data_IF_996708108975
#
_entry.id   IF_996708108975
#
_cell.length_a   1.000
_cell.length_b   1.000
_cell.length_c   1.000
_cell.angle_alpha   90.00
_cell.angle_beta   90.00
_cell.angle_gamma   90.00
#
_symmetry.space_group_name_H-M   'P 1'
#
loop_
_entity.id
_entity.type
_entity.pdbx_description
1 polymer ?
#
# COMPACT_ATOMS: atom_id res chain seq x y z
N UNK A 1 -58.19 12.38 -50.65
CA UNK A 1 -56.84 11.96 -50.91
C UNK A 1 -56.03 12.84 -51.45
N UNK A 2 -54.59 12.98 -51.09
CA UNK A 2 -53.23 13.97 -50.80
C UNK A 2 -54.00 15.13 -50.06
N UNK A 3 -53.15 15.51 -48.39
CA UNK A 3 -51.52 15.75 -48.83
C UNK A 3 -51.17 16.76 -48.25
N UNK A 4 -50.98 17.14 -47.00
CA UNK A 4 -49.72 17.24 -46.36
C UNK A 4 -48.96 18.36 -46.69
N UNK A 5 -49.01 19.56 -45.32
CA UNK A 5 -48.11 20.16 -44.99
C UNK A 5 -48.26 21.64 -43.97
N UNK A 6 -48.01 21.20 -42.75
CA UNK A 6 -47.55 22.09 -41.77
C UNK A 6 -46.52 22.10 -40.92
N UNK A 7 -45.52 22.82 -41.16
CA UNK A 7 -44.33 22.97 -40.40
C UNK A 7 -44.36 23.34 -38.57
N UNK A 8 -44.31 22.35 -37.75
CA UNK A 8 -43.95 23.16 -36.54
C UNK A 8 -42.33 23.09 -35.90
N UNK A 9 -41.71 24.79 -36.19
CA UNK A 9 -40.83 25.46 -34.98
C UNK A 9 -41.28 25.17 -33.61
N UNK A 10 -40.93 24.81 -32.62
CA UNK A 10 -41.09 24.31 -31.39
C UNK A 10 -39.95 25.03 -30.70
N UNK A 11 -40.24 26.58 -29.97
CA UNK A 11 -39.28 27.28 -29.54
C UNK A 11 -38.46 26.98 -28.49
N UNK A 12 -37.29 27.51 -28.68
CA UNK A 12 -35.28 27.15 -27.61
C UNK A 12 -35.97 28.06 -26.56
N UNK A 13 -37.09 28.87 -26.76
CA UNK A 13 -36.96 29.71 -25.18
C UNK A 13 -37.83 30.17 -23.83
N UNK A 14 -37.64 29.00 -23.16
CA UNK A 14 -37.97 28.60 -21.75
C UNK A 14 -37.25 27.82 -20.94
N UNK A 15 -36.57 27.67 -21.19
CA UNK A 15 -35.60 26.69 -20.29
C UNK A 15 -34.40 27.11 -19.29
N UNK A 16 -34.24 28.92 -19.42
CA UNK A 16 -33.22 29.67 -19.13
C UNK A 16 -33.80 30.56 -18.41
N UNK A 17 -35.21 30.50 -17.73
CA UNK A 17 -35.81 31.40 -16.62
C UNK A 17 -36.20 31.38 -15.17
N UNK A 18 -35.98 30.07 -14.73
CA UNK A 18 -36.15 29.60 -13.34
C UNK A 18 -35.88 28.97 -12.69
N UNK A 19 -34.62 29.45 -11.78
CA UNK A 19 -34.46 28.56 -10.41
C UNK A 19 -33.12 29.16 -10.12
N UNK A 20 -33.46 30.64 -9.77
CA UNK A 20 -32.67 32.03 -8.93
C UNK A 20 -33.71 32.18 -8.16
N UNK A 21 -33.54 32.17 -6.86
CA UNK A 21 -33.80 32.59 -5.68
C UNK A 21 -34.46 31.69 -4.31
N UNK A 22 -33.18 31.74 -3.39
CA UNK A 22 -32.85 31.85 -2.02
C UNK A 22 -33.78 30.66 -1.07
N UNK A 23 -32.77 29.77 -0.45
CA UNK A 23 -33.37 29.57 1.03
C UNK A 23 -31.70 29.75 1.60
N UNK A 24 -31.21 30.29 1.98
CA UNK A 24 -29.85 30.86 3.18
C UNK A 24 -30.35 30.32 4.60
N UNK A 25 -30.02 29.34 5.07
CA UNK A 25 -30.02 28.80 6.93
C UNK A 25 -28.08 28.84 6.99
N UNK A 26 -28.08 29.20 8.07
CA UNK A 26 -26.49 29.28 8.45
C UNK A 26 -25.83 28.32 9.21
N UNK A 27 -24.47 27.50 8.33
CA UNK A 27 -23.31 26.90 9.10
C UNK A 27 -23.26 27.43 10.36
N UNK A 28 -22.61 26.47 11.47
CA UNK A 28 -22.33 27.09 12.86
C UNK A 28 -20.76 26.78 12.40
N UNK A 29 -19.91 27.76 13.12
CA UNK A 29 -18.98 27.40 12.91
C UNK A 29 -18.11 26.97 14.45
N UNK A 30 -17.45 25.20 13.85
CA UNK A 30 -16.73 24.83 14.96
C UNK A 30 -15.92 25.26 14.62
N UNK A 31 -15.13 26.56 15.57
CA UNK A 31 -13.30 26.76 15.54
C UNK A 31 -12.93 25.49 15.80
N UNK A 32 -11.87 24.93 15.41
CA UNK A 32 -11.09 23.84 15.23
C UNK A 32 -9.80 25.35 15.67
N UNK A 33 -9.23 25.03 17.04
CA UNK A 33 -8.23 26.12 17.08
C UNK A 33 -6.91 25.15 16.94
N UNK A 34 -6.37 25.10 16.24
CA UNK A 34 -4.73 24.00 16.06
C UNK A 34 -4.17 24.76 17.45
N UNK A 35 -3.81 23.88 17.81
CA UNK A 35 -2.72 24.31 19.02
C UNK A 35 -1.49 24.28 18.92
N UNK A 36 -0.55 25.46 18.55
CA UNK A 36 0.65 25.41 18.25
C UNK A 36 1.54 25.15 19.41
N UNK A 37 2.44 23.84 18.58
CA UNK A 37 3.73 23.51 19.68
C UNK A 37 4.53 24.46 19.42
N UNK A 38 4.41 24.87 21.04
CA UNK A 38 5.66 25.52 21.10
C UNK A 38 7.04 25.04 21.61
N UNK A 39 8.13 25.61 21.13
CA UNK A 39 9.08 25.02 20.90
C UNK A 39 10.02 25.00 22.10
N UNK A 40 10.69 23.56 22.35
CA UNK A 40 11.58 23.12 23.90
C UNK A 40 12.60 23.82 23.99
N UNK A 41 13.26 24.71 24.94
CA UNK A 41 14.54 25.40 25.35
C UNK A 41 15.98 24.57 25.02
N UNK A 42 17.07 25.11 24.13
CA UNK A 42 18.37 24.66 24.01
C UNK A 42 18.62 23.89 25.65
N UNK A 43 19.02 23.64 26.06
CA UNK A 43 20.33 23.13 27.33
C UNK A 43 21.37 23.84 27.26
N UNK A 44 21.59 24.43 28.15
CA UNK A 44 23.00 25.39 28.61
C UNK A 44 24.30 24.80 28.83
N UNK A 45 25.28 25.34 28.22
CA UNK A 45 26.53 24.76 28.39
C UNK A 45 26.95 25.02 30.11
N UNK A 46 26.90 24.08 30.90
CA UNK A 46 28.26 23.88 31.96
C UNK A 46 29.39 22.99 31.65
N UNK A 47 30.35 23.76 31.93
CA UNK A 47 31.72 23.24 31.64
C UNK A 47 32.37 22.84 33.73
N UNK A 48 32.89 21.77 33.50
CA UNK A 48 33.81 21.24 34.80
C UNK A 48 34.58 20.41 34.56
N UNK A 49 35.87 20.88 34.85
CA UNK A 49 37.22 20.17 35.26
C UNK A 49 37.24 18.87 34.95
N UNK A 50 38.35 18.63 34.57
CA UNK A 50 39.83 17.84 34.23
C UNK A 50 39.98 17.43 35.63
N UNK A 51 40.40 16.01 36.88
CA UNK A 51 40.97 15.10 37.16
C UNK A 51 41.19 13.67 36.73
N UNK A 52 42.66 13.94 36.27
CA UNK A 52 43.59 12.78 35.73
C UNK A 52 43.42 11.45 37.24
N UNK A 53 43.15 10.48 37.29
CA UNK A 53 43.54 9.11 37.88
C UNK A 53 43.42 8.26 37.33
N UNK A 54 44.30 7.10 37.70
CA UNK A 54 44.64 5.80 36.99
C UNK A 54 44.01 4.49 37.19
N UNK A 55 43.90 3.35 35.90
CA UNK A 55 44.22 2.55 35.85
C UNK A 55 43.20 1.07 36.57
N UNK A 56 42.94 0.47 35.24
CA UNK A 56 42.14 -0.62 36.20
C UNK A 56 41.51 -1.21 34.60
N UNK A 57 42.43 -2.22 33.93
CA UNK A 57 42.10 -2.87 32.37
C UNK A 57 41.11 -3.74 33.09
N UNK A 58 40.28 -3.90 32.66
CA UNK A 58 39.45 -5.37 32.71
C UNK A 58 38.84 -5.35 31.04
N UNK A 59 39.16 -6.64 30.20
CA UNK A 59 38.79 -6.43 28.79
C UNK A 59 37.02 -7.17 29.00
N UNK A 60 36.42 -5.78 29.12
CA UNK A 60 35.73 -6.73 28.19
C UNK A 60 34.92 -6.78 26.98
N UNK A 61 34.09 -7.99 26.96
CA UNK A 61 33.89 -8.54 25.95
C UNK A 61 33.10 -7.43 24.93
N UNK A 62 33.26 -7.09 23.84
CA UNK A 62 32.63 -6.77 22.69
C UNK A 62 31.28 -7.34 22.83
N UNK A 63 30.32 -7.23 24.10
CA UNK A 63 28.49 -7.33 23.89
C UNK A 63 28.24 -6.19 22.68
N UNK A 64 27.66 -6.64 21.40
CA UNK A 64 27.17 -6.39 20.32
C UNK A 64 26.16 -5.13 21.06
N UNK A 65 26.79 -3.91 20.78
CA UNK A 65 25.93 -2.87 20.77
C UNK A 65 24.76 -3.33 20.10
N UNK A 66 23.28 -3.62 20.68
CA UNK A 66 22.00 -3.31 20.18
C UNK A 66 21.88 -1.69 20.08
N UNK A 67 21.97 -1.69 18.64
CA UNK A 67 21.56 -0.49 17.68
C UNK A 67 20.06 -0.03 18.20
N UNK A 68 20.03 1.16 18.52
CA UNK A 68 19.14 1.64 18.74
C UNK A 68 17.69 1.50 17.78
N UNK A 69 17.05 0.88 18.01
CA UNK A 69 15.71 0.17 16.43
C UNK A 69 14.99 1.58 16.46
N UNK A 70 15.17 2.56 15.49
CA UNK A 70 14.40 3.55 15.61
C UNK A 70 13.45 3.29 14.76
N UNK A 71 11.95 2.42 15.23
CA UNK A 71 10.66 2.20 14.08
C UNK A 71 9.69 3.31 14.21
N UNK A 72 10.05 3.79 13.05
CA UNK A 72 8.15 4.69 12.93
C UNK A 72 7.08 3.38 12.50
N UNK A 73 6.03 4.61 12.83
CA UNK A 73 4.56 3.92 12.85
C UNK A 73 4.04 4.31 12.02
N UNK A 74 3.72 3.93 10.83
CA UNK A 74 3.19 4.15 9.84
C UNK A 74 1.62 3.72 9.70
N UNK A 75 0.36 4.72 9.61
CA UNK A 75 -0.87 4.77 9.90
C UNK A 75 -1.76 4.86 8.74
N UNK A 76 -2.93 3.76 8.75
CA UNK A 76 -4.16 4.25 7.54
C UNK A 76 -5.26 3.89 8.44
N UNK A 77 -6.42 4.46 8.11
CA UNK A 77 -7.95 3.90 8.56
C UNK A 77 -8.87 4.01 7.28
N UNK A 78 -9.43 3.01 7.35
CA UNK A 78 -10.60 2.21 6.52
C UNK A 78 -11.85 2.68 6.97
N UNK A 79 -12.84 2.99 6.40
CA UNK A 79 -14.14 3.00 6.78
C UNK A 79 -15.27 2.55 5.86
N UNK A 80 -15.82 1.49 6.28
CA UNK A 80 -17.10 0.66 5.28
C UNK A 80 -18.11 1.72 4.97
N UNK A 81 -18.41 2.64 3.64
CA UNK A 81 -18.95 4.10 3.46
C UNK A 81 -20.66 3.14 2.65
N UNK A 82 -19.98 2.15 2.18
CA UNK A 82 -21.77 1.40 1.40
C UNK A 82 -21.21 -0.34 1.23
N UNK A 83 -21.77 -1.02 0.74
CA UNK A 83 -21.95 -2.39 0.57
C UNK A 83 -20.30 -2.70 -0.32
N UNK A 84 -19.17 -3.15 -0.18
CA UNK A 84 -18.25 -3.00 -0.84
C UNK A 84 -17.47 -2.45 -1.13
N UNK A 85 -17.50 -1.12 -0.32
CA UNK A 85 -16.79 0.53 -0.70
C UNK A 85 -15.92 0.75 0.38
N UNK A 86 -15.03 0.87 0.62
CA UNK A 86 -14.23 1.18 1.70
C UNK A 86 -13.37 2.41 1.69
N UNK A 87 -14.23 3.83 2.24
CA UNK A 87 -13.04 4.91 1.91
C UNK A 87 -11.68 4.54 3.19
N UNK A 88 -10.40 4.77 2.87
CA UNK A 88 -9.29 4.89 3.31
C UNK A 88 -8.67 6.33 3.50
N UNK A 89 -7.96 6.57 4.42
CA UNK A 89 -7.41 8.01 4.82
C UNK A 89 -6.56 7.82 5.68
N UNK A 90 -5.20 8.27 4.94
CA UNK A 90 -3.82 8.58 5.53
C UNK A 90 -3.64 9.64 5.14
N UNK A 91 -2.33 10.55 6.42
CA UNK A 91 -1.75 11.96 5.90
C UNK A 91 -2.50 13.01 5.74
N UNK A 92 -3.84 13.06 5.67
CA UNK A 92 -5.07 13.87 5.20
C UNK A 92 -5.33 13.81 3.98
N UNK A 93 -4.90 12.45 3.12
CA UNK A 93 -5.13 11.79 1.81
C UNK A 93 -6.69 11.37 2.06
N UNK A 94 -7.59 11.03 1.43
CA UNK A 94 -8.73 10.04 1.17
C UNK A 94 -8.95 9.30 -0.38
N UNK A 95 -8.89 7.93 0.05
CA UNK A 95 -9.01 7.04 -1.54
C UNK A 95 -10.30 6.50 -1.10
N UNK A 96 -10.79 5.68 -2.39
CA UNK A 96 -11.60 4.12 -2.36
C UNK A 96 -10.69 3.24 -2.49
N UNK A 97 -11.15 1.93 -1.72
CA UNK A 97 -11.12 0.72 -2.22
C UNK A 97 -12.62 -0.32 -2.54
N UNK A 98 -12.69 -1.06 -3.62
CA UNK A 98 -13.94 -1.37 -3.95
C UNK A 98 -13.55 -3.10 -3.90
N UNK A 99 -14.12 -3.88 -3.16
CA UNK A 99 -14.06 -5.46 -3.27
C UNK A 99 -14.42 -5.90 -4.97
N UNK A 100 -14.20 -6.93 -4.47
CA UNK A 100 -14.28 -7.81 -6.25
C UNK A 100 -15.48 -8.82 -6.31
N UNK A 101 -15.87 -9.11 -7.54
CA UNK A 101 -17.04 -9.74 -8.20
C UNK A 101 -17.03 -11.60 -7.39
N UNK A 102 -16.09 -12.17 -6.74
CA UNK A 102 -15.95 -13.24 -6.11
C UNK A 102 -17.01 -12.88 -4.40
N UNK A 103 -16.67 -11.77 -4.07
CA UNK A 103 -17.69 -11.09 -2.67
C UNK A 103 -18.71 -10.43 -2.56
N UNK A 104 -19.31 -10.00 -4.34
CA UNK A 104 -20.25 -10.03 -4.20
C UNK A 104 -19.95 -8.37 -3.82
N UNK A 105 -18.62 -7.87 -4.77
CA UNK A 105 -18.27 -6.47 -4.73
C UNK A 105 -18.67 -5.74 -5.83
N UNK A 106 -18.79 -4.40 -5.69
CA UNK A 106 -19.18 -3.05 -6.73
C UNK A 106 -17.84 -3.09 -8.05
N UNK A 107 -16.54 -3.71 -7.58
CA UNK A 107 -15.50 -3.40 -8.80
C UNK A 107 -15.33 -2.42 -9.56
N UNK A 108 -15.79 -1.20 -9.10
CA UNK A 108 -15.93 0.04 -9.82
C UNK A 108 -14.87 1.04 -9.54
N UNK A 109 -14.18 0.66 -8.76
CA UNK A 109 -13.10 1.83 -7.78
C UNK A 109 -11.55 0.90 -7.74
N UNK A 110 -10.25 1.21 -7.26
CA UNK A 110 -9.54 0.38 -6.99
C UNK A 110 -9.67 -0.77 -6.28
N UNK A 111 -9.08 -1.81 -6.63
CA UNK A 111 -9.07 -2.77 -5.41
C UNK A 111 -7.73 -2.84 -4.25
N UNK A 112 -7.79 -3.10 -3.33
CA UNK A 112 -6.90 -3.71 -2.21
C UNK A 112 -5.80 -4.85 -3.37
N UNK A 113 -5.49 -5.82 -3.89
CA UNK A 113 -4.34 -6.33 -4.79
C UNK A 113 -4.10 -5.56 -5.32
N UNK A 114 -4.56 -4.86 -6.69
CA UNK A 114 -4.23 -3.45 -7.68
C UNK A 114 -3.44 -2.42 -6.60
N UNK A 115 -3.87 -2.08 -5.59
CA UNK A 115 -3.41 -0.79 -4.82
C UNK A 115 -2.00 -1.37 -4.23
N UNK A 116 -2.24 -2.96 -3.79
CA UNK A 116 -0.34 -3.39 -3.07
C UNK A 116 0.23 -4.12 -4.17
N UNK A 117 -0.03 -3.96 -5.36
CA UNK A 117 0.85 -4.54 -6.36
C UNK A 117 1.61 -3.31 -7.21
N UNK A 118 0.20 -2.05 -7.46
CA UNK A 118 0.72 -0.55 -7.43
C UNK A 118 1.65 -0.08 -6.62
N UNK A 119 1.80 -0.07 -4.95
CA UNK A 119 2.62 0.09 -4.23
C UNK A 119 4.10 -0.50 -4.73
N UNK A 120 3.84 -1.63 -4.98
CA UNK A 120 5.08 -2.32 -4.86
C UNK A 120 6.10 -2.07 -6.34
N UNK A 121 5.32 -1.84 -7.36
CA UNK A 121 5.89 -1.49 -8.34
C UNK A 121 6.34 0.29 -8.24
N UNK A 122 5.39 0.93 -7.73
CA UNK A 122 5.91 2.73 -7.21
C UNK A 122 7.25 2.74 -6.24
N UNK A 123 7.12 1.79 -5.30
CA UNK A 123 8.37 1.88 -4.42
C UNK A 123 9.76 1.37 -5.36
N UNK A 124 9.67 0.58 -6.09
CA UNK A 124 11.01 0.19 -6.91
C UNK A 124 11.59 1.51 -7.91
N UNK A 125 10.08 1.75 -8.70
CA UNK A 125 10.20 2.69 -9.66
C UNK A 125 11.38 4.24 -8.65
N UNK A 126 10.98 4.31 -7.12
CA UNK A 126 11.54 6.00 -6.46
C UNK A 126 12.60 5.24 -5.94
N UNK A 127 12.95 3.88 -5.36
CA UNK A 127 14.21 3.75 -5.27
C UNK A 127 15.47 3.65 -6.85
N UNK A 128 15.01 3.16 -7.65
CA UNK A 128 15.42 3.39 -9.06
C UNK A 128 15.90 4.49 -9.35
N UNK A 129 15.12 5.80 -9.31
CA UNK A 129 15.18 7.06 -9.14
C UNK A 129 16.38 7.94 -8.23
N UNK A 130 16.35 7.41 -6.88
CA UNK A 130 17.36 7.59 -5.37
C UNK A 130 18.09 7.16 -6.07
N UNK A 131 18.22 6.33 -6.48
CA UNK A 131 20.05 5.34 -6.89
C UNK A 131 20.48 6.43 -7.99
N UNK A 132 19.53 6.24 -8.98
CA UNK A 132 20.12 7.76 -10.27
C UNK A 132 20.82 8.50 -9.65
N UNK A 133 19.78 9.45 -8.94
CA UNK A 133 20.17 10.55 -7.99
C UNK A 133 21.30 10.57 -7.12
N UNK A 134 22.19 9.67 -6.62
CA UNK A 134 22.66 9.30 -5.61
C UNK A 134 24.35 8.76 -6.60
N UNK A 135 24.06 8.56 -7.49
CA UNK A 135 25.24 7.53 -8.09
C UNK A 135 25.00 8.69 -9.55
N UNK A 136 24.95 9.79 -9.78
CA UNK A 136 24.87 10.52 -10.88
C UNK A 136 24.36 9.82 -12.06
N UNK A 137 23.51 8.40 -12.48
CA UNK A 137 23.49 7.58 -13.37
C UNK A 137 21.70 8.73 -14.05
N UNK A 138 22.26 8.75 -15.75
CA UNK A 138 21.39 9.53 -16.41
C UNK A 138 19.87 8.71 -16.27
N UNK A 139 19.11 9.38 -15.83
CA UNK A 139 17.83 8.75 -15.49
C UNK A 139 16.44 9.28 -16.55
N UNK A 140 15.96 9.35 -17.29
CA UNK A 140 15.01 10.21 -18.29
C UNK A 140 13.51 9.54 -18.23
N UNK A 141 13.09 8.74 -18.02
CA UNK A 141 11.93 8.11 -17.74
C UNK A 141 12.07 6.41 -17.37
N UNK A 142 10.87 6.29 -16.37
CA UNK A 142 10.56 4.48 -16.28
C UNK A 142 8.96 4.48 -15.98
N UNK A 143 9.23 3.09 -15.84
CA UNK A 143 7.29 2.84 -16.24
C UNK A 143 7.77 1.29 -16.12
N UNK A 144 6.54 0.68 -15.46
CA UNK A 144 6.53 -1.25 -15.65
C UNK A 144 5.21 -1.80 -15.16
N UNK A 145 5.30 -2.96 -15.12
CA UNK A 145 3.80 -3.71 -14.86
C UNK A 145 4.60 -4.29 -14.06
N UNK A 146 3.60 -5.17 -12.88
CA UNK A 146 3.59 -5.92 -12.16
C UNK A 146 2.84 -6.75 -12.05
N UNK A 147 2.12 -7.96 -11.84
CA UNK A 147 1.56 -9.01 -11.32
C UNK A 147 1.43 -10.00 -10.18
N UNK A 148 0.71 -10.49 -9.80
CA UNK A 148 1.00 -11.69 -8.63
C UNK A 148 0.00 -12.76 -9.15
N UNK A 149 -0.08 -13.79 -8.67
CA UNK A 149 -0.57 -15.34 -8.95
C UNK A 149 -1.31 -15.64 -7.07
N UNK A 150 -2.85 -16.09 -7.24
CA UNK A 150 -3.22 -16.30 -6.11
C UNK A 150 -4.10 -16.99 -6.55
N UNK A 151 -4.87 -17.88 -5.31
CA UNK A 151 -6.25 -18.55 -5.78
C UNK A 151 -7.27 -18.07 -5.25
N UNK A 152 -7.77 -17.30 -6.06
CA UNK A 152 -9.22 -16.58 -5.93
C UNK A 152 -10.62 -17.05 -4.90
N UNK A 153 -10.44 -18.74 -4.80
CA UNK A 153 -11.33 -19.35 -4.43
C UNK A 153 -11.92 -19.40 -3.11
N UNK A 154 -10.50 -19.09 -2.52
CA UNK A 154 -9.70 -19.38 -0.83
C UNK A 154 -10.19 -17.79 -0.64
N UNK A 155 -10.86 -16.73 -1.41
CA UNK A 155 -11.28 -15.30 -1.04
C UNK A 155 -12.73 -15.77 -1.21
N UNK A 156 -13.42 -16.61 -1.97
CA UNK A 156 -14.46 -17.02 -1.72
C UNK A 156 -14.57 -18.45 -0.92
N UNK A 157 -14.01 -18.24 -0.04
CA UNK A 157 -14.35 -19.49 1.36
C UNK A 157 -13.74 -20.61 0.98
N UNK A 158 -13.42 -20.82 -0.06
CA UNK A 158 -12.87 -22.26 -0.18
C UNK A 158 -11.72 -22.49 0.38
N UNK A 159 -11.09 -23.93 0.95
CA UNK A 159 -10.12 -24.56 2.09
C UNK A 159 -9.09 -24.31 1.52
N UNK A 160 -8.60 -23.05 0.55
CA UNK A 160 -7.61 -22.98 -0.06
C UNK A 160 -7.05 -22.19 0.48
N UNK A 161 -5.72 -21.61 0.54
CA UNK A 161 -4.76 -20.60 1.06
C UNK A 161 -4.69 -19.55 -0.27
N UNK A 162 -5.43 -18.22 -0.12
CA UNK A 162 -5.92 -17.10 -1.42
C UNK A 162 -4.14 -16.34 -1.44
N UNK A 163 -2.90 -16.54 -0.69
CA UNK A 163 -1.96 -15.91 -0.85
C UNK A 163 -1.33 -15.78 -1.69
N UNK A 164 -0.81 -14.80 -2.50
CA UNK A 164 -0.05 -14.55 -3.07
C UNK A 164 1.50 -15.35 -3.54
N UNK A 165 1.20 -16.04 -4.36
CA UNK A 165 2.39 -16.93 -4.32
C UNK A 165 3.70 -16.59 -5.45
N UNK A 166 3.68 -15.61 -6.62
CA UNK A 166 4.33 -14.70 -6.96
C UNK A 166 4.66 -13.32 -7.46
N UNK A 167 5.71 -12.53 -7.52
CA UNK A 167 5.65 -11.55 -7.80
C UNK A 167 6.38 -11.70 -9.43
N UNK A 168 5.70 -10.97 -10.10
CA UNK A 168 6.73 -10.93 -12.01
C UNK A 168 6.65 -9.05 -11.68
N UNK A 169 7.67 -8.52 -11.78
CA UNK A 169 8.18 -7.35 -11.90
C UNK A 169 8.34 -6.77 -13.68
N UNK A 170 8.50 -5.93 -14.07
CA UNK A 170 8.89 -6.02 -15.49
C UNK A 170 9.40 -4.22 -15.35
N UNK A 171 9.98 -3.52 -15.84
CA UNK A 171 10.29 -2.25 -15.40
C UNK A 171 11.05 -2.11 -16.61
N UNK A 172 11.03 -1.36 -16.99
CA UNK A 172 11.11 -0.39 -18.50
C UNK A 172 11.75 0.91 -17.68
N UNK A 173 13.32 1.63 -18.34
CA UNK A 173 13.57 2.10 -17.88
C UNK A 173 14.61 3.00 -19.14
N UNK A 174 14.68 4.10 -18.97
CA UNK A 174 15.37 5.23 -19.83
C UNK A 174 16.50 6.22 -19.61
N UNK A 175 18.01 5.79 -19.60
CA UNK A 175 18.82 6.59 -19.29
C UNK A 175 19.61 5.43 -18.84
N UNK A 176 19.68 4.81 -17.69
CA UNK A 176 21.05 3.33 -17.76
C UNK A 176 21.45 2.45 -18.69
N UNK A 177 22.37 2.18 -17.95
CA UNK A 177 22.93 0.80 -18.81
C UNK A 177 22.52 -0.17 -18.05
N UNK A 178 22.99 -1.07 -19.07
CA UNK A 178 22.94 -2.92 -18.33
C UNK A 178 23.15 -2.82 -16.81
N UNK A 179 24.32 -2.35 -16.58
CA UNK A 179 25.01 -3.21 -15.06
C UNK A 179 24.41 -1.68 -14.41
N UNK A 180 23.78 -0.60 -14.38
CA UNK A 180 23.54 0.43 -13.61
C UNK A 180 22.04 -0.06 -13.40
N UNK A 181 21.25 -0.59 -14.60
CA UNK A 181 19.91 -0.74 -14.13
C UNK A 181 20.15 -2.41 -13.56
N UNK A 182 21.20 -3.07 -13.19
CA UNK A 182 20.62 -4.15 -12.16
C UNK A 182 21.32 -3.51 -10.77
N UNK A 183 22.30 -2.75 -10.93
CA UNK A 183 22.31 -2.20 -9.37
C UNK A 183 21.44 -1.45 -8.79
N UNK A 184 20.60 -0.74 -10.02
CA UNK A 184 19.14 -0.22 -9.22
C UNK A 184 18.08 -1.11 -8.99
N UNK A 185 17.96 -2.40 -9.48
CA UNK A 185 17.30 -3.87 -8.75
C UNK A 185 17.66 -4.21 -7.60
N UNK A 186 18.94 -4.70 -7.48
CA UNK A 186 19.92 -4.76 -6.29
C UNK A 186 19.59 -3.76 -5.10
N UNK A 187 19.35 -2.63 -5.55
CA UNK A 187 19.43 -1.17 -4.33
C UNK A 187 17.45 -1.48 -4.33
N UNK A 188 17.07 -1.87 -4.82
CA UNK A 188 15.27 -2.27 -4.69
C UNK A 188 15.09 -3.08 -3.36
N UNK A 189 16.07 -4.11 -3.61
CA UNK A 189 16.20 -5.38 -2.91
C UNK A 189 16.44 -5.27 -1.26
N UNK A 190 17.20 -3.95 -1.43
CA UNK A 190 17.45 -3.95 -0.17
C UNK A 190 16.77 -1.82 1.09
N UNK A 191 16.62 -1.83 -0.17
CA UNK A 191 15.97 -0.06 -0.18
C UNK A 191 14.16 -0.26 0.15
N UNK A 192 13.66 -0.82 -0.62
CA UNK A 192 12.37 -0.43 -0.87
C UNK A 192 11.69 -1.44 0.00
N UNK A 193 11.05 -1.02 1.71
CA UNK A 193 10.59 -1.27 2.35
C UNK A 193 9.43 -2.58 1.77
N UNK A 194 8.31 -1.94 1.27
CA UNK A 194 7.59 -2.99 0.17
C UNK A 194 7.97 -4.04 -0.66
N UNK A 195 9.30 -3.79 -1.24
CA UNK A 195 9.82 -5.44 -1.64
C UNK A 195 10.37 -6.24 -0.31
N UNK A 196 11.37 -5.23 0.21
CA UNK A 196 11.83 -6.49 1.11
C UNK A 196 10.75 -6.79 1.94
N UNK A 197 9.32 -5.84 2.44
CA UNK A 197 8.03 -7.08 3.11
C UNK A 197 7.74 -8.19 2.22
N UNK A 198 7.21 -7.82 0.86
CA UNK A 198 6.62 -8.88 -0.07
C UNK A 198 7.90 -9.75 -0.26
N UNK A 199 9.02 -10.09 -0.47
CA UNK A 199 9.86 -11.06 -0.74
C UNK A 199 10.34 -11.87 0.21
N UNK A 200 9.76 -11.56 1.50
CA UNK A 200 9.53 -12.91 2.60
C UNK A 200 8.66 -13.85 2.24
N UNK A 201 7.41 -12.99 1.61
CA UNK A 201 6.19 -13.64 1.41
C UNK A 201 6.28 -15.21 0.37
N UNK A 202 6.76 -14.43 -0.47
CA UNK A 202 6.81 -15.23 -2.17
C UNK A 202 7.97 -14.27 -2.69
N UNK A 203 8.51 -15.57 -3.88
CA UNK A 203 9.33 -14.49 -4.79
C UNK A 203 9.23 -13.87 -5.70
N UNK A 204 10.14 -12.90 -5.65
CA UNK A 204 9.68 -11.72 -7.13
C UNK A 204 10.53 -11.58 -8.12
N UNK A 205 10.07 -11.50 -8.90
CA UNK A 205 11.19 -11.98 -10.09
C UNK A 205 11.40 -10.32 -11.39
N UNK A 206 12.31 -9.50 -11.22
CA UNK A 206 12.65 -8.70 -12.17
C UNK A 206 12.68 -8.38 -12.80
N UNK A 207 12.63 -8.29 -13.84
CA UNK A 207 13.20 -7.78 -15.49
C UNK A 207 12.74 -6.69 -15.71
N UNK A 208 14.27 -6.06 -16.04
CA UNK A 208 14.84 -4.99 -16.49
C UNK A 208 14.23 -4.86 -18.13
N UNK A 209 14.01 -3.99 -18.84
CA UNK A 209 14.05 -3.04 -19.89
C UNK A 209 14.52 -2.15 -20.44
N UNK A 210 15.83 -2.19 -20.92
CA UNK A 210 16.88 -1.55 -21.19
C UNK A 210 17.32 -0.69 -22.44
N UNK A 211 16.95 -0.29 -23.41
CA UNK A 211 16.75 0.38 -24.57
C UNK A 211 16.44 -0.26 -25.19
N UNK A 212 14.38 -0.84 -24.70
CA UNK A 212 13.80 -1.87 -25.65
C UNK A 212 14.11 -3.47 -25.48
N UNK A 213 15.89 -3.59 -24.84
CA UNK A 213 16.32 -5.26 -24.42
C UNK A 213 15.92 -5.32 -23.01
N UNK A 214 15.08 -6.43 -23.33
CA UNK A 214 14.68 -7.63 -21.93
C UNK A 214 16.08 -8.35 -21.66
N UNK A 215 16.35 -7.46 -20.16
CA UNK A 215 17.52 -8.73 -19.29
C UNK A 215 17.00 -9.64 -19.03
N UNK A 216 18.19 -10.55 -18.60
CA UNK A 216 17.68 -11.76 -17.94
C UNK A 216 16.39 -11.83 -16.92
N UNK A 217 15.62 -12.40 -16.70
CA UNK A 217 14.90 -11.80 -15.29
C UNK A 217 15.83 -11.84 -13.90
N UNK A 218 16.14 -11.33 -12.86
CA UNK A 218 16.46 -11.68 -11.34
C UNK A 218 15.27 -12.02 -10.65
N UNK A 219 15.39 -13.68 -10.33
CA UNK A 219 15.13 -13.91 -9.09
C UNK A 219 15.19 -13.76 -7.79
N UNK A 220 14.55 -13.06 -7.36
CA UNK A 220 14.51 -13.18 -5.89
C UNK A 220 14.31 -14.08 -5.03
N UNK A 221 14.79 -14.85 -4.56
CA UNK A 221 14.47 -16.17 -3.73
C UNK A 221 13.41 -15.41 -2.47
N UNK A 222 12.58 -16.46 -1.89
CA UNK A 222 11.89 -15.99 -0.79
C UNK A 222 13.08 -16.62 -0.08
N UNK A 223 12.79 -15.46 1.15
CA UNK A 223 13.94 -16.54 2.72
C UNK A 223 12.95 -17.42 3.18
N UNK A 224 13.41 -18.13 3.54
CA UNK A 224 13.06 -20.08 3.51
C UNK A 224 12.06 -20.46 4.57
N UNK A 225 11.03 -20.42 4.33
CA UNK A 225 9.73 -21.02 5.74
C UNK A 225 8.97 -21.47 4.99
N UNK A 226 8.58 -22.71 5.01
CA UNK A 226 7.60 -23.50 4.37
C UNK A 226 6.75 -23.96 3.91
N UNK A 227 7.50 -25.24 3.26
CA UNK A 227 6.96 -25.93 2.03
C UNK A 227 5.31 -25.84 2.04
N UNK A 228 4.74 -25.15 1.10
CA UNK A 228 2.75 -26.07 0.85
C UNK A 228 3.07 -27.15 0.40
N UNK A 229 1.95 -27.73 1.22
CA UNK A 229 1.55 -29.36 0.62
C UNK A 229 0.32 -29.70 -0.21
N UNK A 230 0.29 -28.51 -0.93
CA UNK A 230 -0.82 -28.55 -1.98
C UNK A 230 -0.64 -28.89 -3.17
N UNK A 231 -1.22 -29.63 -3.80
CA UNK A 231 -0.86 -30.36 -5.33
C UNK A 231 -1.09 -29.64 -6.32
N UNK A 232 -0.60 -28.97 -7.24
CA UNK A 232 -0.47 -27.72 -8.05
C UNK A 232 -1.19 -28.32 -9.11
N UNK A 233 -0.88 -29.74 -9.75
CA UNK A 233 -1.08 -29.21 -11.47
C UNK A 233 -2.66 -29.08 -11.86
N UNK A 234 -3.55 -28.14 -11.24
CA UNK A 234 -4.60 -27.91 -12.09
C UNK A 234 -5.28 -26.42 -11.75
N UNK A 235 -4.84 -25.58 -11.13
CA UNK A 235 -5.00 -24.84 -10.13
C UNK A 235 -5.61 -23.75 -11.29
N UNK A 236 -6.59 -22.76 -11.34
CA UNK A 236 -7.25 -21.79 -12.30
C UNK A 236 -6.05 -20.45 -11.29
N UNK A 237 -5.24 -19.93 -11.48
CA UNK A 237 -4.56 -18.98 -10.34
C UNK A 237 -5.37 -17.53 -11.29
N UNK A 238 -5.55 -16.58 -10.46
CA UNK A 238 -6.24 -15.43 -11.00
C UNK A 238 -5.07 -14.58 -11.14
N UNK A 239 -4.70 -13.20 -11.65
CA UNK A 239 -3.69 -12.84 -12.37
C UNK A 239 -3.86 -11.57 -12.14
N UNK A 240 -3.79 -11.26 -10.89
CA UNK A 240 -3.82 -8.86 -10.90
C UNK A 240 -3.01 -8.61 -11.33
N UNK A 241 -3.03 -7.49 -11.53
CA UNK A 241 -2.06 -6.46 -12.58
C UNK A 241 -2.49 -5.12 -12.31
N UNK A 242 -0.88 -4.77 -12.37
CA UNK A 242 -0.75 -3.11 -11.99
C UNK A 242 0.24 -2.50 -13.11
N UNK A 243 -0.23 -1.00 -13.30
CA UNK A 243 1.02 -0.86 -14.03
C UNK A 243 1.54 0.80 -13.64
N UNK A 244 2.63 1.02 -13.94
CA UNK A 244 3.45 2.36 -13.03
C UNK A 244 4.27 3.06 -13.90
N UNK A 245 4.19 4.68 -14.21
CA UNK A 245 4.84 5.17 -14.77
C UNK A 245 5.55 6.66 -14.07
N UNK A 246 6.58 7.29 -13.71
CA UNK A 246 7.05 8.15 -13.63
C UNK A 246 6.42 9.66 -14.36
N UNK A 247 5.43 9.96 -13.28
CA UNK A 247 5.22 11.19 -14.43
C UNK A 247 5.91 12.99 -13.93
N UNK A 248 6.54 12.74 -12.73
CA UNK A 248 7.29 14.27 -12.32
C UNK A 248 8.40 12.82 -11.30
N UNK A 249 9.09 14.48 -11.01
CA UNK A 249 10.32 13.59 -9.88
C UNK A 249 9.81 13.51 -9.15
N UNK A 250 9.71 12.13 -8.37
CA UNK A 250 8.90 11.39 -6.96
C UNK A 250 7.82 11.19 -7.21
N UNK A 251 6.84 11.10 -7.98
CA UNK A 251 5.59 10.97 -8.75
C UNK A 251 4.98 10.04 -9.69
N UNK A 252 3.88 8.95 -9.59
CA UNK A 252 4.15 8.18 -10.67
C UNK A 252 2.43 8.34 -10.33
N UNK A 253 2.13 8.28 -11.87
CA UNK A 253 0.52 7.43 -12.45
C UNK A 253 0.50 5.69 -12.27
N UNK A 254 0.16 5.30 -11.29
CA UNK A 254 -0.48 3.77 -11.53
C UNK A 254 -2.01 3.80 -11.97
N UNK A 255 -1.95 2.67 -12.71
CA UNK A 255 -2.97 1.95 -13.63
C UNK A 255 -3.08 0.85 -13.41
N UNK A 256 -4.75 0.54 -12.75
CA UNK A 256 -5.46 -1.10 -12.98
C UNK A 256 -6.59 -1.29 -13.40
N UNK A 257 -6.85 -2.13 -14.69
CA UNK A 257 -8.18 -2.42 -14.79
C UNK A 257 -9.03 -1.09 -15.31
N UNK A 258 -8.36 -0.04 -15.71
CA UNK A 258 -9.38 1.15 -16.41
C UNK A 258 -9.08 2.16 -15.00
N UNK A 259 -9.19 1.79 -13.75
CA UNK A 259 -8.66 2.94 -12.83
C UNK A 259 -7.15 3.38 -12.70
N UNK A 260 -7.36 4.76 -12.17
CA UNK A 260 -5.94 5.30 -12.09
C UNK A 260 -5.78 6.01 -11.04
N UNK A 261 -4.50 6.17 -10.68
CA UNK A 261 -4.38 6.91 -9.07
C UNK A 261 -3.05 7.29 -9.09
N UNK A 262 -2.57 8.23 -8.15
CA UNK A 262 -1.11 8.85 -7.85
C UNK A 262 -0.79 7.98 -6.78
N UNK A 263 0.68 7.72 -6.46
CA UNK A 263 1.49 7.83 -5.30
C UNK A 263 2.43 8.77 -5.39
N UNK A 264 3.15 9.48 -4.19
CA UNK A 264 4.18 10.09 -4.22
C UNK A 264 5.40 9.31 -3.20
N UNK A 265 6.82 9.24 -3.84
CA UNK A 265 7.88 9.34 -3.18
C UNK A 265 7.73 9.65 -1.63
N UNK A 266 8.82 9.28 -1.21
CA UNK A 266 9.17 10.05 0.22
C UNK A 266 10.34 11.09 0.59
N UNK A 267 10.59 11.94 1.43
CA UNK A 267 11.59 12.74 1.33
C UNK A 267 13.09 12.33 1.65
N UNK A 268 13.13 11.30 2.21
CA UNK A 268 14.31 10.67 1.84
C UNK A 268 14.99 9.97 0.85
N UNK A 269 13.95 10.02 0.10
CA UNK A 269 14.10 9.75 -0.91
C UNK A 269 13.74 10.33 -2.49
N UNK A 270 13.51 11.41 -1.90
CA UNK A 270 13.75 12.44 -3.41
C UNK A 270 12.08 12.98 -3.61
N UNK A 271 11.06 12.47 -2.80
CA UNK A 271 9.62 12.73 -3.05
C UNK A 271 9.05 14.09 -2.52
N UNK A 272 8.19 14.61 -3.01
CA UNK A 272 7.13 15.70 -2.82
C UNK A 272 6.57 15.05 -1.73
N UNK A 273 5.79 13.92 -1.54
CA UNK A 273 4.80 13.14 -0.61
C UNK A 273 3.66 14.02 -0.26
N UNK A 274 3.24 14.97 -1.11
CA UNK A 274 1.94 15.51 -0.80
C UNK A 274 0.89 14.61 -1.24
N UNK A 275 0.82 13.69 -2.03
CA UNK A 275 -0.38 12.67 -2.52
C UNK A 275 0.15 11.53 -1.49
N UNK A 276 -0.93 10.74 -1.41
CA UNK A 276 -0.34 8.57 -1.23
C UNK A 276 0.63 8.56 -1.32
N UNK A 277 1.43 7.81 -0.48
CA UNK A 277 2.46 7.09 -1.05
C UNK A 277 2.30 5.79 -0.94
N UNK A 278 2.82 4.95 -1.18
CA UNK A 278 3.18 3.36 -1.85
C UNK A 278 3.02 2.67 -0.40
N UNK A 279 3.50 3.20 0.62
CA UNK A 279 3.41 2.63 2.09
C UNK A 279 1.94 2.63 2.39
N UNK A 280 1.29 3.58 3.07
CA UNK A 280 0.02 4.38 2.68
C UNK A 280 -0.67 2.97 2.04
N UNK A 281 -0.56 2.88 0.76
CA UNK A 281 -1.20 2.22 -0.21
C UNK A 281 -1.01 0.62 0.45
N UNK A 282 -0.51 0.22 0.46
CA UNK A 282 0.03 -0.97 0.67
C UNK A 282 -0.73 -1.17 1.92
N UNK A 283 -0.15 -0.65 3.26
CA UNK A 283 -0.67 -0.87 4.64
C UNK A 283 -2.32 -0.85 4.69
N UNK A 284 -2.95 0.15 3.70
CA UNK A 284 -4.43 0.52 3.59
C UNK A 284 -4.91 -0.71 3.26
N UNK A 285 -4.30 -1.67 1.85
CA UNK A 285 -5.22 -2.63 1.33
C UNK A 285 -5.50 -3.84 2.27
N UNK A 286 -4.49 -3.93 3.50
CA UNK A 286 -4.77 -5.00 4.81
C UNK A 286 -6.20 -4.84 5.37
N UNK A 287 -6.52 -3.76 6.42
CA UNK A 287 -7.82 -3.86 7.05
C UNK A 287 -8.70 -3.59 5.95
N UNK A 288 -8.73 -2.62 4.87
CA UNK A 288 -9.96 -2.35 3.09
C UNK A 288 -9.96 -4.41 3.03
N UNK A 289 -9.35 -5.02 2.88
CA UNK A 289 -9.34 -6.20 2.38
C UNK A 289 -10.24 -6.97 3.56
N UNK A 290 -10.18 -6.64 4.95
CA UNK A 290 -10.54 -7.52 6.05
C UNK A 290 -12.08 -6.71 6.32
N UNK A 291 -12.12 -5.40 6.07
CA UNK A 291 -13.60 -5.02 6.40
C UNK A 291 -14.51 -6.09 5.06
N UNK A 292 -13.76 -5.74 3.20
CA UNK A 292 -14.37 -6.37 2.96
C UNK A 292 -14.90 -7.98 3.28
N UNK A 293 -14.15 -8.74 3.34
CA UNK A 293 -13.91 -10.46 4.23
C UNK A 293 -15.03 -10.18 5.82
N UNK A 294 -15.21 -9.60 6.67
CA UNK A 294 -16.32 -9.08 7.31
C UNK A 294 -17.49 -9.14 7.06
N UNK A 295 -17.45 -8.07 5.46
CA UNK A 295 -19.16 -7.72 5.03
C UNK A 295 -19.56 -9.13 4.31
N UNK A 296 -19.05 -10.03 3.78
CA UNK A 296 -18.72 -11.22 2.64
C UNK A 296 -19.32 -12.24 4.04
N UNK A 297 -18.62 -12.78 5.42
CA UNK A 297 -18.96 -13.19 6.41
C UNK A 297 -20.30 -12.91 6.83
N UNK A 298 -20.17 -11.52 7.30
CA UNK A 298 -21.77 -11.13 7.67
C UNK A 298 -22.95 -11.76 6.85
N UNK A 299 -22.62 -11.31 5.70
CA UNK A 299 -24.21 -12.10 4.45
C UNK A 299 -24.23 -13.33 4.34
N UNK A 300 -23.12 -14.20 4.42
CA UNK A 300 -23.48 -15.23 4.32
C UNK A 300 -24.19 -15.72 5.21
N UNK A 301 -23.45 -15.68 6.67
CA UNK A 301 -24.22 -16.20 8.13
C UNK A 301 -25.53 -15.46 8.36
N UNK A 302 -25.96 -14.52 7.81
CA UNK A 302 -27.21 -13.97 8.12
C UNK A 302 -26.15 -12.91 9.93
N UNK A 303 -25.36 -12.88 9.82
CA UNK A 303 -24.97 -11.85 11.29
C UNK A 303 -25.34 -10.60 10.60
N UNK A 304 -25.82 -9.32 11.53
CA UNK A 304 -26.33 -8.18 11.75
C UNK A 304 -24.86 -7.70 11.65
N UNK A 305 -24.68 -6.77 10.62
CA UNK A 305 -23.40 -5.57 10.14
C UNK A 305 -23.66 -4.38 10.27
N UNK A 306 -23.84 -4.10 11.43
CA UNK A 306 -24.56 -2.36 11.28
C UNK A 306 -23.71 -1.14 10.68
N UNK A 307 -22.22 -1.20 11.33
CA UNK A 307 -21.31 -0.65 10.67
C UNK A 307 -19.91 -0.85 11.07
N UNK A 308 -18.77 -0.61 10.10
CA UNK A 308 -17.27 -1.26 10.36
C UNK A 308 -16.58 -0.40 10.06
N UNK A 309 -15.46 -0.09 10.40
CA UNK A 309 -14.10 0.46 10.72
C UNK A 309 -12.74 0.18 11.09
N UNK A 310 -11.43 0.10 10.69
CA UNK A 310 -10.18 -0.78 11.30
C UNK A 310 -9.44 0.72 11.07
N UNK A 311 -8.67 0.88 11.77
CA UNK A 311 -7.26 1.07 11.86
C UNK A 311 -5.85 0.60 11.72
N UNK A 312 -5.01 0.37 10.79
CA UNK A 312 -3.70 -0.55 10.59
C UNK A 312 -2.70 0.32 10.90
N UNK A 313 -1.82 -0.39 11.40
CA UNK A 313 -0.64 0.62 11.95
C UNK A 313 1.05 -0.34 11.54
N UNK A 314 1.73 0.10 11.18
CA UNK A 314 2.79 -0.91 10.17
C UNK A 314 4.11 -0.27 10.90
N UNK A 315 4.93 -0.62 11.54
CA UNK A 315 6.33 -0.55 11.93
C UNK A 315 7.36 -0.89 11.07
N UNK A 316 8.00 -0.16 10.72
CA UNK A 316 9.18 -0.21 9.69
C UNK A 316 10.70 0.67 10.26
N UNK A 317 11.93 0.72 9.96
CA UNK A 317 12.91 1.31 9.85
C UNK A 317 13.48 2.08 8.95
N UNK A 318 12.86 3.48 8.78
CA UNK A 318 12.96 4.52 7.51
C UNK A 318 14.30 4.61 7.49
N UNK A 319 15.37 4.73 8.21
CA UNK A 319 16.64 4.81 8.21
C UNK A 319 17.29 3.97 6.62
N UNK A 320 16.62 2.26 6.39
CA UNK A 320 16.58 1.61 5.71
C UNK A 320 16.58 2.17 3.93
N UNK A 321 15.47 2.73 4.10
CA UNK A 321 14.79 3.85 2.50
C UNK A 321 15.75 4.78 1.99
N UNK A 322 16.31 5.63 3.53
CA UNK A 322 17.20 6.26 3.47
C UNK A 322 18.66 5.47 2.54
N UNK A 323 18.97 4.37 2.86
CA UNK A 323 20.17 3.87 2.35
C UNK A 323 20.80 3.40 3.50
N UNK A 324 20.52 3.74 4.45
CA UNK A 324 21.84 2.67 5.87
C UNK A 324 21.13 1.94 5.28
N UNK A 325 22.41 0.91 6.54
CA UNK A 325 22.69 -0.55 6.32
C UNK A 325 21.66 -1.28 7.40
N UNK A 326 20.64 -0.85 7.23
CA UNK A 326 19.16 -2.09 8.18
C UNK A 326 18.00 -2.21 6.48
N UNK A 327 17.96 -3.09 7.20
CA UNK A 327 16.29 -3.76 6.20
C UNK A 327 14.88 -2.91 6.98
N UNK A 328 14.81 -2.00 5.78
CA UNK A 328 13.42 -0.99 6.03
C UNK A 328 12.20 -2.04 6.04
N UNK A 329 12.36 -3.14 5.94
CA UNK A 329 10.89 -3.74 5.81
C UNK A 329 9.91 -3.29 7.37
N UNK A 330 8.76 -4.30 6.91
CA UNK A 330 7.73 -4.07 8.28
C UNK A 330 8.10 -5.17 8.87
N UNK A 331 8.01 -4.72 10.18
CA UNK A 331 8.28 -5.41 11.53
C UNK A 331 7.39 -6.38 12.08
N UNK A 332 5.82 -5.57 12.56
CA UNK A 332 4.49 -5.65 12.78
C UNK A 332 3.78 -4.70 12.17
N UNK A 333 2.63 -5.77 11.80
CA UNK A 333 1.14 -5.02 11.63
C UNK A 333 -0.31 -5.16 13.16
N UNK A 334 -0.53 -3.98 12.96
CA UNK A 334 -1.73 -3.91 13.88
C UNK A 334 -3.13 -3.48 13.79
N UNK A 335 -3.76 -4.12 13.55
CA UNK A 335 -5.02 -3.92 13.08
C UNK A 335 -6.29 -3.80 14.53
N UNK A 336 -6.62 -2.62 14.28
CA UNK A 336 -7.82 -2.79 15.30
C UNK A 336 -9.52 -2.56 14.02
N UNK A 337 -10.35 -3.49 14.55
CA UNK A 337 -11.46 -3.76 13.86
C UNK A 337 -12.51 -3.01 14.84
N UNK A 338 -12.99 -2.00 14.26
CA UNK A 338 -14.61 -1.79 15.00
C UNK A 338 -15.91 -2.22 14.48
N UNK A 339 -16.43 -3.17 15.06
CA UNK A 339 -17.55 -3.88 14.14
C UNK A 339 -18.65 -3.28 15.46
N UNK A 340 -19.78 -2.88 14.71
CA UNK A 340 -20.98 -2.65 15.30
C UNK A 340 -22.11 -3.93 14.72
N UNK A 341 -23.06 -4.11 15.18
CA UNK A 341 -23.95 -5.26 15.14
C UNK A 341 -23.48 -6.97 15.64
N UNK A 342 -22.36 -7.33 15.22
CA UNK A 342 -21.91 -8.66 15.77
C UNK A 342 -22.02 -8.63 17.21
N UNK A 343 -22.24 -10.05 17.97
CA UNK A 343 -21.60 -10.74 19.00
C UNK A 343 -20.18 -10.88 19.16
N UNK A 344 -19.52 -10.71 20.51
CA UNK A 344 -18.20 -11.12 20.84
C UNK A 344 -17.60 -12.56 20.09
N UNK A 345 -18.64 -13.27 19.81
CA UNK A 345 -18.04 -14.65 19.25
C UNK A 345 -18.51 -14.37 17.76
N UNK A 346 -19.28 -13.79 16.96
CA UNK A 346 -19.24 -13.49 16.07
C UNK A 346 -18.05 -12.35 15.26
N UNK A 347 -17.76 -12.23 16.32
CA UNK A 347 -16.75 -10.73 15.60
C UNK A 347 -14.97 -12.02 15.56
N UNK A 348 -15.57 -12.86 16.76
CA UNK A 348 -13.80 -13.58 16.70
C UNK A 348 -14.17 -14.59 15.51
N UNK A 349 -15.12 -14.91 15.06
CA UNK A 349 -14.89 -15.81 14.18
C UNK A 349 -15.21 -15.33 12.97
N UNK A 350 -15.62 -13.83 12.84
CA UNK A 350 -15.09 -13.03 11.60
C UNK A 350 -13.60 -12.63 11.62
N UNK A 351 -13.03 -12.45 12.56
CA UNK A 351 -11.67 -12.28 12.51
C UNK A 351 -11.09 -13.72 12.22
N UNK A 352 -11.10 -14.87 12.95
CA UNK A 352 -10.41 -16.10 12.02
C UNK A 352 -10.92 -15.99 10.68
N UNK A 353 -12.56 -15.61 10.08
CA UNK A 353 -12.17 -15.99 8.23
C UNK A 353 -11.46 -14.62 7.70
N UNK A 354 -11.03 -13.40 8.60
CA UNK A 354 -10.69 -12.69 7.91
C UNK A 354 -8.97 -13.35 7.21
N UNK A 355 -8.23 -13.86 8.50
CA UNK A 355 -7.11 -14.32 8.77
C UNK A 355 -6.43 -15.64 7.63
N UNK A 356 -7.97 -16.44 7.44
CA UNK A 356 -8.01 -17.38 5.96
C UNK A 356 -8.11 -17.00 4.96
N UNK A 357 -9.32 -15.90 4.78
CA UNK A 357 -10.25 -15.48 3.04
C UNK A 357 -8.95 -14.94 2.37
N UNK A 358 -8.40 -13.50 3.35
CA UNK A 358 -7.86 -12.72 2.52
C UNK A 358 -6.60 -12.96 2.20
N UNK A 359 -6.39 -12.17 0.68
CA UNK A 359 -5.47 -13.09 0.25
C UNK A 359 -4.00 -11.96 0.05
N UNK A 360 -4.76 -10.60 1.25
CA UNK A 360 -3.55 -9.70 1.75
C UNK A 360 -2.89 -9.92 3.05
N UNK A 361 -3.74 -10.37 3.74
CA UNK A 361 -3.52 -11.01 5.24
C UNK A 361 -2.60 -12.18 5.13
N UNK A 362 -2.93 -13.02 4.10
CA UNK A 362 -2.20 -14.40 4.47
C UNK A 362 -0.86 -14.20 3.32
N UNK A 363 -0.76 -13.44 3.03
CA UNK A 363 0.57 -12.62 2.10
C UNK A 363 1.44 -12.08 3.27
N UNK A 364 0.84 -11.10 4.02
CA UNK A 364 1.65 -10.67 5.13
C UNK A 364 2.30 -11.18 6.02
N UNK A 365 1.24 -12.13 6.40
CA UNK A 365 1.51 -12.98 7.62
C UNK A 365 2.76 -13.34 7.97
N UNK A 366 3.01 -13.76 6.47
CA UNK A 366 4.55 -14.87 6.09
C UNK A 366 5.32 -13.58 6.02
N UNK A 367 5.55 -12.58 5.95
CA UNK A 367 6.07 -11.33 6.28
C UNK A 367 6.42 -10.98 7.49
N UNK A 368 5.61 -10.30 8.79
CA UNK A 368 5.71 -9.66 9.63
C UNK A 368 4.63 -10.44 10.64
N UNK A 369 4.48 -10.51 11.99
CA UNK A 369 3.08 -10.79 12.49
C UNK A 369 2.48 -9.54 12.35
N UNK A 370 0.80 -10.28 12.60
CA UNK A 370 -0.25 -9.16 12.14
C UNK A 370 -1.03 -9.23 13.57
N UNK A 371 -1.40 -8.65 14.44
CA UNK A 371 -1.60 -8.61 15.23
C UNK A 371 -3.54 -7.74 14.83
N UNK A 372 -4.32 -8.25 15.33
CA UNK A 372 -5.99 -8.22 14.90
C UNK A 372 -6.50 -8.32 16.29
N UNK A 373 -7.00 -6.94 16.43
CA UNK A 373 -8.02 -7.00 17.51
C UNK A 373 -9.75 -6.31 16.98
#
# INVERSE_FOLDING_TARGET
MQRKGSKQLFNVAVVVALLLTLVAVPFGSAVLQAQEATPTPAAEEESAAMDESTAGESMETEEGMEEDVQLVTATAFADLVRPGRVLMSARGNHWIYDSVPPIDGPNEEVNPLDAMLGALLSCALYIYEAEAVENHIAFNHASGRVSGEFDPRGVAGADVNPRVRAFNVTINVEGPDVEQAAAMADSVSRRCPIFTTLNRSAPITVTNIVYGQAQEPVTFPEEPLVEDTTDESTLELARPSAQARMIETGRSLVSARGNHWIYDSVPPIFGPNEEVNPLDGLIGALPACGIMIYEAVANEEGISLNSINATVEADLDPRGVAGADVNPRIRAFRVTMNVDGPTAEEAEMMAEQYSRRCPIYTTFERAAPIEVT
#
